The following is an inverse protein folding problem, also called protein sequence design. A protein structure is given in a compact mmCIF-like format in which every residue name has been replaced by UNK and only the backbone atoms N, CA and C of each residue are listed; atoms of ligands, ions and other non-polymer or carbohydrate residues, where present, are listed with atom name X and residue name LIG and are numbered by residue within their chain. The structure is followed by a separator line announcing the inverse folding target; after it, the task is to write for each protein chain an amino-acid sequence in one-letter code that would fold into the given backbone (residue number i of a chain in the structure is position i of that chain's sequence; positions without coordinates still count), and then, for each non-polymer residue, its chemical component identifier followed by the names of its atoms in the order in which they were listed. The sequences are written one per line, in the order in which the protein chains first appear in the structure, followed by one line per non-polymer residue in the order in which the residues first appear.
data_IF_954887208021
#
_entry.id   IF_954887208021
#
_cell.length_a   1.000
_cell.length_b   1.000
_cell.length_c   1.000
_cell.angle_alpha   90.00
_cell.angle_beta   90.00
_cell.angle_gamma   90.00
#
_symmetry.space_group_name_H-M   'P 1'
#
loop_
_entity.id
_entity.type
_entity.pdbx_description
1 polymer ?
#
# COMPACT_ATOMS: atom_id res chain seq x y z
N UNK A 1 -26.65 -2.54 -17.37
CA UNK A 1 -25.98 -1.17 -17.95
C UNK A 1 -25.69 -0.28 -17.51
N UNK A 2 -26.31 0.68 -16.88
CA UNK A 2 -25.39 2.16 -15.71
C UNK A 2 -24.43 1.31 -15.03
N UNK A 3 -23.81 0.40 -14.67
CA UNK A 3 -22.95 -0.17 -13.60
C UNK A 3 -22.39 -0.78 -14.62
N UNK A 4 -22.63 -1.37 -15.99
CA UNK A 4 -21.27 -1.68 -16.48
C UNK A 4 -20.51 -0.98 -17.08
N UNK A 5 -21.39 0.48 -17.86
CA UNK A 5 -21.04 1.58 -18.44
C UNK A 5 -20.20 2.14 -17.43
N UNK A 6 -20.31 2.05 -16.43
CA UNK A 6 -19.43 2.81 -14.87
C UNK A 6 -18.25 2.26 -15.44
N UNK A 7 -18.37 0.83 -14.72
CA UNK A 7 -16.86 -0.12 -14.79
C UNK A 7 -15.92 0.05 -15.75
N UNK A 8 -16.32 0.05 -17.02
CA UNK A 8 -15.47 -0.55 -17.69
C UNK A 8 -14.87 1.22 -18.16
N UNK A 9 -15.89 2.60 -18.21
CA UNK A 9 -15.08 3.91 -18.20
C UNK A 9 -14.04 4.11 -17.43
N UNK A 10 -14.01 3.59 -15.17
CA UNK A 10 -13.13 3.25 -14.85
C UNK A 10 -12.03 1.90 -15.10
N UNK A 11 -12.15 1.20 -15.40
CA UNK A 11 -11.67 0.16 -16.28
C UNK A 11 -9.95 0.87 -17.07
N UNK A 12 -11.25 1.45 -18.22
CA UNK A 12 -10.00 2.24 -19.35
C UNK A 12 -9.77 3.23 -18.53
N UNK A 13 -9.82 4.24 -17.98
CA UNK A 13 -9.13 5.03 -16.89
C UNK A 13 -7.73 4.76 -16.18
N UNK A 14 -8.35 3.54 -15.42
CA UNK A 14 -6.84 3.10 -14.59
C UNK A 14 -6.08 2.18 -15.14
N UNK A 15 -6.15 2.44 -16.48
CA UNK A 15 -4.95 1.44 -17.33
C UNK A 15 -4.53 2.68 -17.83
N UNK A 16 -4.62 3.55 -17.50
CA UNK A 16 -4.15 4.85 -18.41
C UNK A 16 -2.69 5.30 -17.07
N UNK A 17 -0.89 5.01 -17.10
CA UNK A 17 -0.08 5.41 -16.61
C UNK A 17 0.00 6.57 -15.87
N UNK A 18 -0.81 7.77 -17.07
CA UNK A 18 -0.46 9.14 -16.44
C UNK A 18 -1.88 9.79 -15.45
N UNK A 19 -3.05 8.96 -15.45
CA UNK A 19 -3.87 9.25 -14.89
C UNK A 19 -3.87 8.40 -13.59
N UNK A 20 -3.15 7.40 -13.66
CA UNK A 20 -2.96 6.92 -12.64
C UNK A 20 -1.68 7.09 -11.43
N UNK A 21 -0.37 8.05 -12.08
CA UNK A 21 0.51 8.81 -11.24
C UNK A 21 0.05 9.78 -10.98
N UNK A 22 -1.21 10.86 -11.56
CA UNK A 22 -1.88 11.51 -11.44
C UNK A 22 -2.89 11.43 -9.70
N UNK A 23 -3.24 10.39 -9.80
CA UNK A 23 -4.59 9.88 -8.87
C UNK A 23 -3.68 9.20 -7.55
N UNK A 24 -2.91 8.27 -7.64
CA UNK A 24 -1.44 8.37 -6.49
C UNK A 24 -1.11 9.45 -6.10
N UNK A 25 -0.83 10.45 -6.19
CA UNK A 25 -0.27 11.67 -6.01
C UNK A 25 -1.69 12.51 -4.92
N UNK A 26 -2.58 12.76 -6.06
CA UNK A 26 -3.85 13.48 -5.19
C UNK A 26 -4.63 12.57 -4.64
N UNK A 27 -4.69 11.47 -4.61
CA UNK A 27 -5.86 10.93 -4.06
C UNK A 27 -6.08 10.46 -2.73
N UNK A 28 -4.22 9.91 -2.32
CA UNK A 28 -3.90 10.22 -1.27
C UNK A 28 -4.54 11.32 -0.29
N UNK A 29 -4.68 12.70 -0.52
CA UNK A 29 -5.16 13.98 -0.01
C UNK A 29 -6.77 13.82 0.53
N UNK A 30 -7.00 13.88 -0.96
CA UNK A 30 -8.59 13.21 -0.87
C UNK A 30 -9.28 11.92 -0.83
N UNK A 31 -9.01 11.82 0.55
CA UNK A 31 -9.62 10.68 1.39
C UNK A 31 -8.66 9.02 1.89
N UNK A 32 -7.76 9.34 0.34
CA UNK A 32 -7.34 7.57 0.73
C UNK A 32 -6.56 7.55 1.65
N UNK A 33 -6.19 8.17 2.30
CA UNK A 33 -5.54 8.14 3.81
C UNK A 33 -6.08 7.54 4.90
N UNK A 34 -7.44 7.45 4.47
CA UNK A 34 -8.49 6.98 5.47
C UNK A 34 -8.73 5.25 5.74
N UNK A 35 -8.15 5.07 4.35
CA UNK A 35 -7.97 3.23 3.89
C UNK A 35 -6.37 2.93 3.49
N UNK A 36 -5.23 3.59 3.32
CA UNK A 36 -4.05 3.71 3.28
C UNK A 36 -3.53 3.96 4.33
N UNK A 37 -2.27 3.28 5.37
CA UNK A 37 -1.36 3.46 6.14
C UNK A 37 0.02 4.39 6.13
N UNK A 38 0.00 4.25 5.20
CA UNK A 38 0.81 5.50 4.52
C UNK A 38 1.40 5.14 3.10
N UNK A 39 2.12 6.10 2.49
CA UNK A 39 3.11 6.06 1.35
C UNK A 39 4.68 5.62 1.30
N UNK A 40 4.98 4.88 2.32
CA UNK A 40 6.27 4.57 2.99
C UNK A 40 6.28 3.68 3.69
N UNK A 41 6.99 2.74 3.78
CA UNK A 41 7.46 1.47 4.57
C UNK A 41 7.15 2.13 6.23
N UNK A 42 8.09 3.09 6.28
CA UNK A 42 8.31 3.93 7.70
C UNK A 42 7.07 4.93 8.44
N UNK A 43 6.39 5.35 7.49
CA UNK A 43 4.79 5.76 7.54
C UNK A 43 3.62 4.56 8.05
N UNK A 44 3.69 3.61 6.63
CA UNK A 44 2.62 2.54 7.67
C UNK A 44 3.66 1.64 8.40
N UNK A 45 4.57 1.65 9.06
CA UNK A 45 5.36 0.60 10.64
C UNK A 45 4.75 1.84 11.41
N UNK A 46 4.52 3.22 11.38
CA UNK A 46 4.05 4.17 12.70
C UNK A 46 2.42 3.66 13.29
N UNK A 47 1.70 3.55 11.83
CA UNK A 47 0.24 2.80 12.00
C UNK A 47 0.15 1.72 12.66
N UNK A 48 0.73 0.83 11.87
CA UNK A 48 1.13 -0.54 12.87
C UNK A 48 1.44 -0.41 13.90
N UNK A 49 2.19 0.03 14.45
CA UNK A 49 2.82 0.07 15.83
C UNK A 49 1.24 0.89 16.76
N UNK A 50 1.06 2.13 16.32
CA UNK A 50 -0.44 2.36 17.04
C UNK A 50 -1.77 1.92 17.59
N UNK A 51 -1.75 0.40 16.16
CA UNK A 51 -2.55 -0.32 16.68
C UNK A 51 -2.53 -1.47 17.48
N UNK A 52 -1.12 -2.03 17.03
CA UNK A 52 -0.61 -3.05 18.20
C UNK A 52 -0.68 -2.49 19.68
N UNK A 53 -0.43 -1.24 20.38
CA UNK A 53 -0.02 -0.57 21.29
C UNK A 53 -2.00 -0.87 21.75
N UNK A 54 -3.00 -0.35 20.52
CA UNK A 54 -4.37 -0.80 21.34
C UNK A 54 -4.56 -2.29 21.21
N UNK A 55 -3.74 -3.21 21.45
CA UNK A 55 -3.82 -4.81 21.27
C UNK A 55 -4.65 -5.13 20.00
N UNK A 56 -4.01 -4.41 18.66
CA UNK A 56 -4.95 -5.26 17.44
C UNK A 56 -3.62 -5.85 16.59
N UNK A 57 -3.83 -7.05 16.53
CA UNK A 57 -2.99 -7.71 15.40
C UNK A 57 -3.14 -6.73 13.97
N UNK A 58 -2.33 -6.98 13.37
CA UNK A 58 -2.17 -6.10 11.68
C UNK A 58 -1.59 -7.18 11.08
N UNK A 59 -2.58 -7.05 9.80
CA UNK A 59 -1.36 -7.49 8.50
C UNK A 59 -1.25 -6.18 7.60
N UNK A 60 0.30 -6.20 7.38
CA UNK A 60 0.91 -4.85 6.23
C UNK A 60 0.78 -5.34 4.64
N UNK A 61 0.33 -4.74 4.20
CA UNK A 61 -0.12 -5.17 2.72
C UNK A 61 0.72 -4.15 1.26
N UNK A 62 1.28 -4.01 1.05
CA UNK A 62 1.97 -3.80 0.11
C UNK A 62 1.39 -3.38 -1.66
N UNK A 63 0.61 -2.18 -1.44
CA UNK A 63 0.31 -2.07 -2.29
C UNK A 63 0.94 -2.07 -4.10
N UNK A 64 1.02 -2.77 -4.34
CA UNK A 64 1.66 -2.85 -5.80
C UNK A 64 0.80 -2.73 -7.14
N UNK A 65 0.60 -2.11 -8.40
CA UNK A 65 0.26 -1.87 -9.15
C UNK A 65 1.17 -2.08 -10.45
N UNK A 66 0.54 -2.38 -11.31
CA UNK A 66 1.40 -2.11 -12.90
C UNK A 66 2.98 -3.07 -13.05
N UNK A 67 3.18 -3.95 -12.55
CA UNK A 67 4.37 -4.66 -12.70
C UNK A 67 4.41 -5.66 -14.09
N UNK A 68 5.15 -4.88 -15.02
CA UNK A 68 4.85 -5.48 -16.65
C UNK A 68 6.28 -5.91 -16.94
N UNK A 69 7.49 -6.09 -16.27
CA UNK A 69 8.78 -6.09 -16.78
C UNK A 69 9.33 -6.74 -15.60
N UNK A 70 10.91 -7.50 -15.65
CA UNK A 70 11.66 -8.16 -14.84
C UNK A 70 11.95 -7.04 -13.96
N UNK A 71 12.27 -6.03 -14.50
CA UNK A 71 13.13 -4.27 -13.34
C UNK A 71 11.81 -4.43 -12.25
N UNK A 72 10.96 -3.88 -12.58
CA UNK A 72 9.53 -3.96 -11.88
C UNK A 72 9.10 -4.93 -10.84
N UNK A 73 9.54 -6.30 -11.49
CA UNK A 73 9.04 -7.06 -10.60
C UNK A 73 10.38 -7.30 -9.55
N UNK A 74 11.74 -7.57 -9.52
CA UNK A 74 12.93 -7.56 -8.85
C UNK A 74 12.50 -6.11 -7.53
N UNK A 75 12.14 -4.43 -8.19
CA UNK A 75 11.82 -3.51 -7.04
C UNK A 75 10.56 -3.94 -6.40
N UNK A 76 9.80 -4.44 -6.85
CA UNK A 76 8.61 -4.85 -6.10
C UNK A 76 8.74 -5.98 -4.92
N UNK A 77 9.65 -7.02 -5.47
CA UNK A 77 10.55 -7.67 -4.11
C UNK A 77 11.23 -7.58 -3.56
N UNK A 78 11.96 -6.35 -3.52
CA UNK A 78 12.87 -6.20 -3.04
C UNK A 78 11.94 -5.20 -1.77
N UNK A 79 11.22 -4.80 -1.94
CA UNK A 79 10.37 -3.27 -1.34
C UNK A 79 9.36 -4.87 -0.16
N UNK A 80 9.02 -5.65 -1.15
CA UNK A 80 8.18 -6.10 -0.05
C UNK A 80 8.95 -7.37 1.29
N UNK A 81 10.63 -7.49 0.77
CA UNK A 81 11.61 -8.00 1.75
C UNK A 81 11.95 -6.85 2.73
N UNK A 82 12.17 -5.51 2.20
CA UNK A 82 12.13 -4.38 3.34
C UNK A 82 10.98 -4.10 4.36
N UNK A 83 9.77 -4.46 4.21
CA UNK A 83 8.37 -4.50 4.03
C UNK A 83 8.35 -5.63 5.69
N UNK A 84 8.94 -6.77 4.99
CA UNK A 84 8.95 -7.79 6.08
C UNK A 84 9.90 -7.85 7.27
N UNK A 85 11.02 -7.03 7.02
CA UNK A 85 11.98 -6.92 7.77
C UNK A 85 11.61 -5.59 9.05
N UNK A 86 11.27 -4.53 8.19
CA UNK A 86 10.59 -3.53 9.52
C UNK A 86 9.37 -3.85 10.34
N UNK A 87 8.76 -4.76 9.54
CA UNK A 87 7.55 -5.13 10.36
C UNK A 87 8.32 -6.69 11.49
N UNK A 88 9.06 -6.97 11.19
CA UNK A 88 9.94 -8.47 11.83
C UNK A 88 10.90 -7.33 13.51
N UNK A 89 11.55 -6.34 12.90
CA UNK A 89 11.80 -5.77 13.91
C UNK A 89 11.39 -4.98 14.60
N UNK A 90 10.22 -4.20 14.07
CA UNK A 90 8.81 -4.08 15.34
C UNK A 90 8.15 -4.72 16.26
N UNK A 91 7.93 -5.84 15.86
CA UNK A 91 7.49 -7.10 16.97
C UNK A 91 8.40 -7.88 17.87
N UNK A 92 9.97 -7.71 17.54
CA UNK A 92 11.05 -7.81 18.19
C UNK A 92 11.23 -6.76 19.81
N UNK A 93 10.78 -5.79 19.25
CA UNK A 93 10.38 -4.75 20.74
C UNK A 93 9.23 -5.52 21.63
N UNK A 94 8.09 -5.78 20.90
CA UNK A 94 6.70 -5.69 21.54
C UNK A 94 6.61 -7.23 22.11
N UNK A 95 7.20 -7.97 21.82
CA UNK A 95 7.55 -9.75 22.74
C UNK A 95 8.26 -9.36 23.48
N UNK A 96 7.68 -10.45 25.02
CA UNK A 96 8.23 -10.19 26.51
C UNK A 96 9.48 -11.30 25.80
N UNK A 97 10.75 -10.99 26.17
CA UNK A 97 11.91 -11.92 26.23
C UNK A 97 12.16 -12.86 27.06
#
# INVERSE_FOLDING_TARGET
MLAEISKNIFLYASQNKTLNKAAKRWGLRFGASQVVAGETIESAIVKVKELNERGLVCTLDHLGEFVSNREEALEATQYNIQTLEAVSFTLKGLLPK
#
